data_IF_736773016988
#
_entry.id   IF_736773016988
#
_cell.length_a   1.000
_cell.length_b   1.000
_cell.length_c   1.000
_cell.angle_alpha   90.00
_cell.angle_beta   90.00
_cell.angle_gamma   90.00
#
_symmetry.space_group_name_H-M   'P 1'
#
loop_
_entity.id
_entity.type
_entity.pdbx_description
1 polymer ?
#
# COMPACT_ATOMS: atom_id res chain seq x y z
N UNK A 1 -20.97 15.86 -21.11
CA UNK A 1 -20.33 17.33 -21.18
C UNK A 1 -19.26 17.93 -20.16
N UNK A 2 -18.34 17.78 -20.92
CA UNK A 2 -16.96 18.47 -19.42
C UNK A 2 -17.35 20.17 -19.37
N UNK A 3 -17.30 20.68 -18.23
CA UNK A 3 -17.11 22.05 -18.44
C UNK A 3 -16.43 22.69 -18.85
N UNK A 4 -16.72 24.04 -19.12
CA UNK A 4 -15.63 24.82 -20.13
C UNK A 4 -13.97 24.83 -19.05
N UNK A 5 -13.85 25.10 -17.55
CA UNK A 5 -12.82 24.95 -16.63
C UNK A 5 -11.80 23.57 -16.95
N UNK A 6 -12.96 22.48 -16.67
CA UNK A 6 -11.82 21.28 -17.04
C UNK A 6 -11.15 21.23 -18.44
N UNK A 7 -11.59 21.88 -19.84
CA UNK A 7 -11.20 21.96 -20.88
C UNK A 7 -10.17 22.83 -21.10
N UNK A 8 -10.39 23.66 -20.87
CA UNK A 8 -9.11 24.67 -20.24
C UNK A 8 -7.70 24.18 -19.54
N UNK A 9 -7.62 23.41 -18.58
CA UNK A 9 -6.73 22.60 -17.58
C UNK A 9 -6.35 21.32 -18.44
N UNK A 10 -6.79 20.56 -19.00
CA UNK A 10 -6.64 19.70 -20.23
C UNK A 10 -6.06 20.37 -21.55
N UNK A 11 -6.29 21.20 -22.02
CA UNK A 11 -5.40 22.27 -23.23
C UNK A 11 -3.97 22.74 -22.39
N UNK A 12 -4.07 22.94 -21.11
CA UNK A 12 -2.63 23.66 -21.13
C UNK A 12 -2.37 22.51 -19.96
N UNK A 13 -2.36 21.50 -19.61
CA UNK A 13 -1.68 20.11 -19.08
C UNK A 13 -0.59 19.75 -20.79
N UNK A 14 -1.17 19.59 -22.07
CA UNK A 14 -0.78 19.56 -23.29
C UNK A 14 0.71 20.11 -23.75
N UNK A 15 0.68 21.70 -22.61
CA UNK A 15 2.10 22.45 -22.96
C UNK A 15 3.10 22.04 -22.34
N UNK A 16 2.88 21.08 -20.64
CA UNK A 16 4.04 20.56 -20.01
C UNK A 16 4.48 19.21 -20.33
N UNK A 17 5.92 19.48 -20.77
CA UNK A 17 6.52 18.35 -21.56
C UNK A 17 7.30 17.30 -20.11
N UNK A 18 7.09 16.11 -19.85
CA UNK A 18 7.87 15.32 -18.91
C UNK A 18 8.22 14.55 -19.23
N UNK A 19 9.94 13.94 -19.02
CA UNK A 19 10.49 13.16 -19.23
C UNK A 19 11.14 12.45 -18.58
N UNK A 20 11.28 11.03 -18.35
CA UNK A 20 11.49 9.70 -17.59
C UNK A 20 12.63 9.29 -17.98
N UNK A 21 14.09 9.45 -16.84
CA UNK A 21 14.91 9.01 -17.66
C UNK A 21 15.71 8.26 -16.07
N UNK A 22 15.71 7.04 -16.51
CA UNK A 22 16.82 6.53 -15.64
C UNK A 22 16.10 4.38 -15.56
N UNK A 23 17.10 3.95 -15.29
CA UNK A 23 17.41 1.96 -15.37
C UNK A 23 16.25 1.85 -13.85
N UNK A 24 16.20 2.11 -13.43
CA UNK A 24 15.64 1.90 -11.84
C UNK A 24 14.18 1.50 -11.99
N UNK A 25 13.58 0.51 -10.79
CA UNK A 25 12.13 0.40 -10.92
C UNK A 25 11.23 1.25 -10.32
N UNK A 26 11.56 2.11 -9.74
CA UNK A 26 10.54 3.21 -9.30
C UNK A 26 10.64 4.35 -10.94
N UNK A 27 11.78 4.86 -11.77
CA UNK A 27 11.43 5.03 -12.57
C UNK A 27 10.38 4.61 -13.48
N UNK A 28 10.96 3.01 -13.69
CA UNK A 28 9.80 2.46 -14.48
C UNK A 28 8.21 2.59 -14.58
N UNK A 29 8.03 2.41 -13.00
CA UNK A 29 6.51 2.23 -12.54
C UNK A 29 5.92 3.84 -12.55
N UNK A 30 6.87 4.74 -12.54
CA UNK A 30 6.61 6.30 -12.77
C UNK A 30 5.92 6.62 -14.10
N UNK A 31 6.91 6.02 -15.22
CA UNK A 31 6.48 6.38 -15.94
C UNK A 31 5.02 5.64 -17.08
N UNK A 32 5.03 4.35 -16.32
CA UNK A 32 3.89 3.64 -15.91
C UNK A 32 2.67 3.89 -15.34
N UNK A 33 2.43 4.80 -14.22
CA UNK A 33 1.41 5.68 -13.85
C UNK A 33 1.13 6.82 -14.43
N UNK A 34 1.92 7.67 -15.03
CA UNK A 34 1.88 8.04 -16.13
C UNK A 34 1.50 8.09 -16.85
N UNK A 35 1.65 7.26 -17.82
CA UNK A 35 0.83 6.47 -18.81
C UNK A 35 -0.64 6.46 -18.56
N UNK A 36 -0.86 5.75 -17.65
CA UNK A 36 -2.46 4.69 -17.10
C UNK A 36 -3.03 6.82 -17.27
N UNK A 37 -2.02 7.85 -16.30
CA UNK A 37 -3.08 8.75 -15.98
C UNK A 37 -3.48 9.93 -17.34
N UNK A 38 -3.39 9.34 -18.56
CA UNK A 38 -3.18 9.90 -19.55
C UNK A 38 -2.12 11.04 -19.98
N UNK A 39 -1.03 11.09 -18.97
CA UNK A 39 -0.24 12.08 -19.36
C UNK A 39 1.85 11.11 -19.60
N UNK A 40 1.60 10.42 -20.96
CA UNK A 40 2.52 9.64 -21.06
C UNK A 40 3.55 10.44 -21.42
N UNK A 41 5.10 10.11 -20.54
CA UNK A 41 6.34 11.01 -20.83
C UNK A 41 6.40 11.09 -22.22
N UNK A 42 6.41 12.14 -22.63
CA UNK A 42 6.75 12.37 -24.15
C UNK A 42 7.71 13.79 -24.21
N UNK A 43 9.03 13.36 -24.73
CA UNK A 43 10.08 14.95 -24.75
C UNK A 43 11.63 14.58 -24.15
N UNK A 44 12.51 14.96 -24.64
CA UNK A 44 13.87 14.51 -24.56
C UNK A 44 14.09 15.66 -23.11
N UNK A 45 14.95 15.93 -22.49
CA UNK A 45 15.99 16.45 -21.06
C UNK A 45 15.97 18.23 -21.70
N UNK A 46 16.15 18.17 -22.69
CA UNK A 46 16.58 19.87 -22.83
C UNK A 46 15.41 20.62 -23.13
N UNK A 47 14.09 20.06 -23.92
CA UNK A 47 12.73 20.82 -24.14
C UNK A 47 11.55 20.37 -23.00
N UNK A 48 11.96 19.62 -22.02
CA UNK A 48 10.94 19.23 -21.05
C UNK A 48 10.61 20.37 -19.35
N UNK A 49 9.66 20.20 -19.05
CA UNK A 49 9.43 21.39 -18.16
C UNK A 49 9.96 20.52 -16.68
N UNK A 50 9.44 19.55 -16.46
CA UNK A 50 9.51 18.18 -15.41
C UNK A 50 10.74 17.16 -15.60
N UNK A 51 11.51 16.50 -14.95
CA UNK A 51 12.29 15.19 -14.91
C UNK A 51 12.10 14.57 -14.05
N UNK A 52 11.70 13.34 -13.99
CA UNK A 52 11.83 12.40 -13.35
C UNK A 52 13.38 11.09 -13.75
N UNK A 53 13.56 11.45 -12.40
CA UNK A 53 14.85 10.59 -12.57
C UNK A 53 15.62 9.70 -11.69
N UNK A 54 16.26 8.72 -12.23
CA UNK A 54 17.13 7.28 -11.19
C UNK A 54 17.70 8.35 -10.45
N UNK A 55 17.22 7.99 -9.16
CA UNK A 55 18.60 9.47 -7.87
C UNK A 55 20.09 8.97 -8.16
N UNK A 56 20.37 7.94 -8.65
CA UNK A 56 22.03 7.39 -9.02
C UNK A 56 22.41 8.66 -10.31
N UNK A 57 21.35 8.25 -11.34
CA UNK A 57 21.98 9.18 -12.49
C UNK A 57 21.87 10.82 -12.56
N UNK A 58 21.61 11.65 -11.29
CA UNK A 58 21.65 13.08 -11.42
C UNK A 58 23.56 13.59 -10.87
N UNK A 59 24.38 12.52 -10.75
CA UNK A 59 25.78 12.50 -10.70
C UNK A 59 26.44 13.29 -12.10
N UNK A 60 26.04 12.50 -13.39
CA UNK A 60 25.81 12.17 -14.68
C UNK A 60 25.38 13.76 -15.61
N UNK A 61 24.19 13.85 -14.95
CA UNK A 61 23.78 15.30 -15.69
C UNK A 61 24.87 17.10 -15.32
N UNK A 62 24.97 17.32 -15.72
CA UNK A 62 25.13 18.79 -15.64
C UNK A 62 23.46 18.95 -15.53
N UNK A 63 24.42 19.60 -14.32
CA UNK A 63 23.35 21.13 -13.42
C UNK A 63 22.75 22.39 -14.39
N UNK A 64 23.45 22.40 -15.53
CA UNK A 64 22.82 23.17 -16.76
C UNK A 64 21.68 22.54 -17.27
N UNK A 65 21.74 21.28 -17.29
CA UNK A 65 20.54 20.97 -18.00
C UNK A 65 18.62 20.16 -16.96
N UNK A 66 19.40 21.29 -16.03
CA UNK A 66 18.36 20.66 -14.66
C UNK A 66 17.78 22.13 -14.41
N UNK A 67 18.67 23.21 -14.97
CA UNK A 67 18.11 24.81 -14.20
C UNK A 67 17.02 24.76 -15.14
N UNK A 68 15.93 25.57 -14.26
CA UNK A 68 14.68 25.82 -14.34
C UNK A 68 13.61 24.73 -14.47
N UNK A 69 14.18 23.70 -13.80
CA UNK A 69 12.84 22.50 -14.10
C UNK A 69 12.84 21.95 -12.90
N UNK A 70 11.62 21.45 -12.77
CA UNK A 70 11.52 20.60 -11.57
C UNK A 70 11.82 19.09 -11.95
N UNK A 71 12.57 18.30 -10.93
CA UNK A 71 13.40 17.37 -10.79
C UNK A 71 12.81 16.45 -10.10
N UNK A 72 12.83 15.28 -9.94
CA UNK A 72 11.97 14.54 -9.12
C UNK A 72 12.63 13.01 -9.35
N UNK A 73 13.93 13.01 -8.15
CA UNK A 73 14.30 12.24 -8.26
C UNK A 73 13.76 11.02 -7.36
N UNK A 74 14.00 9.60 -8.10
CA UNK A 74 13.54 7.96 -7.35
C UNK A 74 14.43 7.66 -6.96
N UNK A 75 14.69 7.11 -5.92
CA UNK A 75 15.03 6.19 -5.27
C UNK A 75 14.58 4.65 -4.40
N UNK A 76 15.32 3.59 -5.28
CA UNK A 76 14.65 2.34 -5.07
C UNK A 76 14.85 1.84 -3.95
N UNK A 77 15.88 2.29 -2.78
CA UNK A 77 16.35 2.37 -1.61
C UNK A 77 16.11 3.82 -0.42
N UNK A 78 17.08 3.90 -0.38
CA UNK A 78 17.47 5.60 0.60
C UNK A 78 18.17 6.38 -0.73
N UNK A 79 17.78 7.91 -0.14
CA UNK A 79 18.36 9.06 -0.59
C UNK A 79 19.75 8.49 -0.91
N UNK A 80 20.96 8.76 -2.09
CA UNK A 80 22.36 8.50 -1.84
C UNK A 80 22.44 7.10 -1.30
N UNK A 81 21.68 6.09 -1.65
CA UNK A 81 22.57 4.64 -1.29
C UNK A 81 21.76 3.80 -2.67
N UNK A 82 22.33 2.94 -2.75
CA UNK A 82 22.13 1.84 -3.83
C UNK A 82 21.40 1.02 -3.43
N UNK A 83 20.59 -0.25 -3.64
CA UNK A 83 19.19 -0.51 -2.94
C UNK A 83 18.33 -1.38 -3.61
N UNK A 84 17.13 -2.37 -3.17
CA UNK A 84 16.19 -2.31 -3.63
C UNK A 84 15.18 -2.14 -3.05
N UNK A 85 13.83 -2.56 -3.24
CA UNK A 85 13.04 -2.88 -2.40
C UNK A 85 13.02 -3.65 -0.42
N UNK A 86 13.63 -4.81 -1.32
CA UNK A 86 13.91 -5.23 0.59
C UNK A 86 14.39 -4.75 1.43
N UNK A 87 15.52 -4.19 0.95
CA UNK A 87 16.70 -3.18 1.22
C UNK A 87 14.98 -1.78 2.07
N UNK A 88 14.55 -1.42 1.18
CA UNK A 88 13.76 -0.89 1.61
C UNK A 88 12.52 -0.97 2.37
N UNK A 89 12.35 -2.44 2.66
CA UNK A 89 11.11 -2.96 3.68
C UNK A 89 11.92 -3.06 4.98
N UNK A 90 13.55 -3.91 4.62
CA UNK A 90 13.77 -3.94 5.60
C UNK A 90 14.08 -2.47 7.01
N UNK A 91 14.49 -1.53 6.39
CA UNK A 91 14.89 -0.19 7.22
C UNK A 91 14.04 0.20 7.16
N UNK A 92 12.94 0.47 6.87
CA UNK A 92 11.27 1.47 7.17
C UNK A 92 10.73 0.86 8.44
N UNK A 93 11.28 -0.55 8.28
CA UNK A 93 10.59 -1.74 9.60
C UNK A 93 9.65 -2.20 9.31
N UNK A 94 8.88 -1.99 7.78
CA UNK A 94 7.49 -2.84 7.22
C UNK A 94 7.58 -4.43 7.48
N UNK A 95 8.85 -4.56 7.01
CA UNK A 95 8.99 -6.12 7.21
C UNK A 95 8.96 -6.66 8.31
N UNK A 96 9.17 -6.05 9.46
CA UNK A 96 9.19 -6.02 11.13
C UNK A 96 7.62 -6.79 11.17
N UNK A 97 6.69 -6.66 10.54
CA UNK A 97 5.52 -6.48 10.66
C UNK A 97 4.42 -7.53 9.72
N UNK A 98 5.17 -8.04 9.09
CA UNK A 98 4.64 -9.41 8.03
C UNK A 98 5.24 -10.33 8.13
N UNK A 99 4.52 -11.43 8.26
CA UNK A 99 4.98 -12.97 8.37
C UNK A 99 4.04 -13.55 9.54
N UNK A 100 4.04 -14.90 9.56
CA UNK A 100 4.26 -15.68 11.02
C UNK A 100 4.77 -14.88 12.19
N UNK A 101 3.87 -14.97 13.42
CA UNK A 101 3.84 -14.25 14.57
C UNK A 101 5.42 -15.20 15.49
N UNK A 102 5.56 -16.29 15.16
CA UNK A 102 6.90 -16.75 15.44
C UNK A 102 7.96 -16.91 14.80
N UNK A 103 8.03 -16.25 13.42
CA UNK A 103 8.39 -16.19 12.42
C UNK A 103 9.90 -15.47 12.09
N UNK A 104 10.40 -15.04 11.64
CA UNK A 104 11.53 -13.95 10.59
C UNK A 104 10.72 -12.81 10.53
N UNK A 105 11.10 -11.37 10.18
CA UNK A 105 10.30 -10.74 9.39
C UNK A 105 10.83 -10.40 8.16
N UNK A 106 9.40 -10.72 6.95
CA UNK A 106 9.26 -10.87 5.63
C UNK A 106 9.12 -9.85 4.93
N UNK A 107 9.38 -9.67 3.98
CA UNK A 107 9.81 -8.05 2.82
C UNK A 107 8.70 -8.13 2.35
N UNK A 108 7.96 -7.21 1.57
CA UNK A 108 6.94 -6.85 0.70
C UNK A 108 7.26 -7.38 -0.33
N UNK A 109 6.21 -8.52 -0.74
CA UNK A 109 6.18 -8.90 -1.90
C UNK A 109 6.69 -8.36 -3.46
N UNK A 110 7.41 -8.78 -4.15
CA UNK A 110 7.93 -8.23 -5.58
C UNK A 110 7.96 -6.69 -5.62
N UNK A 111 8.91 -5.73 -5.54
CA UNK A 111 8.62 -4.56 -6.01
C UNK A 111 7.69 -3.83 -5.39
N UNK A 112 6.81 -3.96 -4.42
CA UNK A 112 5.88 -3.28 -3.91
C UNK A 112 6.48 -1.86 -3.47
N UNK A 113 7.92 -1.65 -2.71
CA UNK A 113 8.11 -0.39 -2.12
C UNK A 113 8.64 0.64 -3.49
N UNK A 114 9.21 0.22 -4.03
CA UNK A 114 9.49 0.40 -6.11
C UNK A 114 7.98 0.94 -6.47
N UNK A 115 7.04 0.37 -6.76
CA UNK A 115 6.29 0.59 -7.43
C UNK A 115 5.26 1.99 -6.86
N UNK A 116 4.90 2.04 -4.92
CA UNK A 116 4.56 3.07 -4.25
C UNK A 116 5.79 4.45 -4.59
N UNK A 117 7.25 4.01 -4.56
CA UNK A 117 7.87 5.16 -5.27
C UNK A 117 7.60 5.81 -6.33
N UNK A 118 7.18 4.84 -7.33
CA UNK A 118 7.29 5.32 -9.08
C UNK A 118 5.30 6.16 -8.96
N UNK A 119 4.71 5.55 -8.05
CA UNK A 119 3.18 6.04 -7.74
C UNK A 119 3.50 7.73 -6.96
N UNK A 120 4.52 7.98 -5.82
CA UNK A 120 4.44 8.98 -5.30
C UNK A 120 5.47 9.93 -6.63
N UNK A 121 5.94 9.67 -7.43
CA UNK A 121 6.66 10.40 -8.36
C UNK A 121 6.12 10.73 -9.22
N UNK A 122 4.68 10.02 -9.78
CA UNK A 122 3.87 10.44 -10.32
C UNK A 122 2.90 11.68 -9.99
N UNK A 123 2.49 11.03 -8.90
CA UNK A 123 1.78 12.43 -8.22
C UNK A 123 2.36 13.30 -8.12
N UNK A 124 3.77 13.32 -7.55
CA UNK A 124 4.36 15.12 -7.15
C UNK A 124 4.69 15.56 -9.02
N UNK A 125 4.40 14.70 -9.85
CA UNK A 125 4.59 15.26 -11.49
C UNK A 125 3.02 15.75 -11.71
N UNK A 126 1.87 15.52 -11.58
CA UNK A 126 1.03 15.34 -11.98
C UNK A 126 0.34 16.63 -10.73
N UNK A 127 0.86 16.69 -9.65
CA UNK A 127 0.55 18.14 -8.76
C UNK A 127 1.33 19.41 -9.53
N UNK A 128 2.37 18.99 -9.69
CA UNK A 128 3.40 20.13 -10.58
C UNK A 128 2.51 20.87 -11.58
N UNK A 129 2.08 20.01 -12.65
CA UNK A 129 1.35 20.29 -13.68
C UNK A 129 -0.15 20.84 -13.17
N UNK A 130 -0.61 20.78 -12.02
CA UNK A 130 -1.51 21.28 -11.92
C UNK A 130 -1.18 22.49 -11.30
N UNK A 131 -0.48 22.87 -10.58
CA UNK A 131 -0.08 24.01 -10.05
C UNK A 131 0.69 24.71 -11.15
N UNK A 132 0.67 24.46 -11.82
CA UNK A 132 0.90 25.48 -13.27
C UNK A 132 -0.40 25.73 -14.08
N UNK A 133 -1.33 24.68 -14.20
CA UNK A 133 -2.82 24.94 -14.60
C UNK A 133 -3.07 26.17 -13.99
N UNK A 134 -3.32 26.08 -12.35
CA UNK A 134 -3.40 27.19 -11.46
C UNK A 134 -2.73 28.53 -12.12
N UNK A 135 -2.03 29.08 -12.84
CA UNK A 135 -0.91 29.82 -12.95
C UNK A 135 0.02 30.27 -12.42
N UNK A 136 0.22 29.18 -11.67
CA UNK A 136 2.07 29.32 -10.98
C UNK A 136 3.27 29.09 -12.04
N UNK A 137 4.23 30.07 -11.51
CA UNK A 137 5.38 29.65 -12.34
C UNK A 137 5.91 28.48 -12.05
N UNK A 138 6.74 27.73 -13.13
CA UNK A 138 7.94 26.97 -12.79
C UNK A 138 8.97 27.44 -11.56
N UNK A 139 9.32 27.17 -10.60
CA UNK A 139 10.29 26.99 -9.81
C UNK A 139 11.55 26.13 -10.04
N UNK A 140 12.49 25.95 -9.72
CA UNK A 140 13.88 25.22 -9.26
C UNK A 140 13.72 24.72 -8.25
N UNK A 141 12.53 23.60 -8.16
CA UNK A 141 12.58 22.48 -7.38
C UNK A 141 13.24 20.86 -7.79
N UNK A 142 13.79 20.62 -6.27
CA UNK A 142 14.47 19.20 -6.52
C UNK A 142 13.45 18.30 -5.16
N UNK A 143 13.48 17.48 -6.09
CA UNK A 143 12.11 16.31 -5.33
C UNK A 143 12.54 15.37 -4.82
N UNK A 144 13.65 14.63 -3.67
CA UNK A 144 14.11 13.20 -3.03
C UNK A 144 12.77 12.67 -3.02
N UNK A 145 12.83 11.77 -3.72
CA UNK A 145 11.39 10.43 -3.27
C UNK A 145 12.39 9.05 -3.18
N UNK A 146 12.27 8.18 -1.79
CA UNK A 146 12.93 7.02 -1.62
C UNK A 146 12.01 6.13 -1.20
N UNK A 147 12.09 5.02 -2.01
CA UNK A 147 11.20 3.83 -1.84
C UNK A 147 11.27 3.43 -0.15
N UNK A 148 12.32 4.07 0.93
CA UNK A 148 12.53 3.71 1.99
C UNK A 148 11.80 4.59 3.22
N UNK A 149 11.49 5.69 2.71
CA UNK A 149 11.01 7.09 3.37
C UNK A 149 9.21 6.72 3.30
N UNK A 150 9.07 6.27 1.59
CA UNK A 150 7.02 5.62 1.70
C UNK A 150 7.22 4.76 2.97
N UNK A 151 7.77 3.57 2.26
CA UNK A 151 7.39 2.62 3.17
C UNK A 151 7.97 2.58 5.02
N UNK A 152 8.57 3.77 5.28
CA UNK A 152 8.72 4.34 6.67
C UNK A 152 7.62 5.40 6.99
N UNK A 153 6.73 5.86 6.27
CA UNK A 153 5.95 6.71 6.38
C UNK A 153 4.37 5.48 6.96
N UNK A 154 4.07 4.34 6.34
CA UNK A 154 3.15 3.98 6.58
C UNK A 154 3.41 3.00 8.18
N UNK A 155 4.57 3.08 8.54
CA UNK A 155 4.93 2.76 9.96
C UNK A 155 4.68 3.97 10.93
N UNK A 156 4.79 4.94 10.56
CA UNK A 156 4.72 6.32 11.62
C UNK A 156 3.50 6.26 12.08
N UNK A 157 2.41 5.67 11.47
CA UNK A 157 1.37 5.90 12.24
C UNK A 157 1.26 5.38 13.47
N UNK A 158 1.95 4.46 13.92
CA UNK A 158 2.29 3.39 14.65
C UNK A 158 3.19 4.16 16.11
N UNK A 159 3.75 5.37 15.39
CA UNK A 159 4.98 6.05 16.03
C UNK A 159 4.69 7.53 16.88
N UNK A 160 3.69 7.67 16.56
CA UNK A 160 3.32 8.97 17.05
C UNK A 160 2.26 9.68 18.43
N UNK A 161 2.08 8.81 18.67
CA UNK A 161 1.19 8.94 20.17
C UNK A 161 2.04 8.48 21.46
N UNK A 162 2.51 9.34 22.18
CA UNK A 162 3.06 9.59 23.80
C UNK A 162 2.12 8.57 24.37
N UNK A 163 1.01 7.93 24.45
CA UNK A 163 0.02 8.07 25.03
C UNK A 163 0.12 6.63 24.87
N UNK A 164 0.74 5.39 24.36
CA UNK A 164 0.61 4.19 24.45
C UNK A 164 -0.41 3.40 23.72
N UNK A 165 -1.83 4.39 23.19
CA UNK A 165 -2.90 3.87 22.66
C UNK A 165 -2.56 2.93 21.53
N UNK A 166 -1.61 3.47 20.52
CA UNK A 166 -1.40 2.89 19.19
C UNK A 166 -0.22 1.62 19.38
N UNK A 167 -1.13 0.91 19.57
CA UNK A 167 -0.56 -0.75 19.72
C UNK A 167 0.90 -0.77 18.31
N UNK A 168 2.11 -0.61 18.41
CA UNK A 168 2.61 -0.91 17.27
C UNK A 168 2.43 -2.16 16.52
N UNK A 169 2.58 -1.43 15.10
CA UNK A 169 2.85 -2.64 13.91
C UNK A 169 3.55 -4.06 14.37
N UNK A 170 2.88 -5.43 14.95
CA UNK A 170 4.10 -6.62 14.55
C UNK A 170 3.27 -7.23 14.01
N UNK A 171 3.71 -8.73 14.02
CA UNK A 171 3.02 -10.43 13.63
C UNK A 171 2.57 -10.38 14.89
N UNK A 172 0.91 -10.12 14.46
CA UNK A 172 -0.09 -10.42 15.97
C UNK A 172 -0.76 -11.93 15.65
N UNK A 173 -0.22 -12.42 14.72
CA UNK A 173 -1.35 -13.83 14.10
C UNK A 173 -2.13 -13.40 13.28
N UNK A 174 -3.62 -13.72 13.06
CA UNK A 174 -4.79 -13.05 12.64
C UNK A 174 -5.81 -12.30 13.51
N UNK A 175 -4.98 -11.26 14.67
CA UNK A 175 -5.73 -10.40 14.84
C UNK A 175 -5.33 -8.80 14.52
N UNK A 176 -6.11 -7.86 13.97
CA UNK A 176 -6.31 -6.84 13.77
C UNK A 176 -5.92 -6.17 15.18
N UNK A 177 -4.80 -4.97 14.74
CA UNK A 177 -3.96 -4.37 15.98
C UNK A 177 -5.63 -2.78 16.31
N UNK A 178 -5.48 -2.70 14.79
CA UNK A 178 -6.63 -1.30 15.24
C UNK A 178 -7.69 -1.66 16.12
N UNK A 179 -8.19 -0.59 16.19
CA UNK A 179 -9.14 -0.32 17.57
C UNK A 179 -9.57 -0.93 18.74
N UNK A 180 -7.85 -1.62 19.25
CA UNK A 180 -7.70 -2.09 20.45
C UNK A 180 -7.29 -3.38 20.42
N UNK A 181 -7.48 -4.31 19.10
CA UNK A 181 -7.16 -5.51 19.00
C UNK A 181 -8.59 -6.35 18.70
N UNK A 182 -8.68 -6.71 17.54
CA UNK A 182 -9.72 -7.36 17.20
C UNK A 182 -10.20 -9.04 16.73
N UNK A 183 -10.35 -9.67 16.70
CA UNK A 183 -10.35 -11.22 16.04
C UNK A 183 -11.69 -11.54 14.99
N UNK A 184 -11.87 -12.37 14.15
CA UNK A 184 -10.42 -12.51 13.35
C UNK A 184 -10.29 -11.33 11.99
N UNK A 185 -8.65 -11.49 12.05
CA UNK A 185 -8.04 -10.65 10.93
C UNK A 185 -7.18 -11.63 10.08
N UNK A 186 -7.24 -11.70 9.05
CA UNK A 186 -6.22 -12.70 8.11
C UNK A 186 -6.80 -13.96 7.10
N UNK A 187 -5.81 -14.43 7.04
CA UNK A 187 -5.72 -15.86 6.00
C UNK A 187 -6.13 -16.68 6.82
N UNK A 188 -7.20 -17.66 6.19
CA UNK A 188 -7.47 -18.64 6.94
C UNK A 188 -7.80 -19.84 5.55
N UNK A 189 -7.02 -21.01 6.18
CA UNK A 189 -6.96 -22.52 5.49
C UNK A 189 -8.89 -23.06 5.14
N UNK A 190 -8.64 -23.11 4.05
CA UNK A 190 -10.19 -24.23 3.60
C UNK A 190 -10.17 -25.11 2.92
N UNK A 191 -11.04 -25.44 2.36
CA UNK A 191 -11.07 -26.76 2.11
C UNK A 191 -9.76 -26.83 0.61
N UNK A 192 -10.14 -26.56 -0.32
CA UNK A 192 -9.54 -25.96 -1.90
C UNK A 192 -8.08 -24.64 -2.18
N UNK A 193 -7.62 -23.90 -0.45
CA UNK A 193 -6.73 -23.34 -0.56
C UNK A 193 -7.05 -21.79 0.82
N UNK A 194 -7.37 -20.71 0.52
CA UNK A 194 -7.31 -19.53 1.88
C UNK A 194 -8.20 -18.95 1.43
N UNK A 195 -9.17 -18.51 2.84
CA UNK A 195 -9.95 -17.13 2.59
C UNK A 195 -9.17 -16.23 3.34
N UNK A 196 -9.58 -14.69 2.93
CA UNK A 196 -9.65 -13.77 3.94
C UNK A 196 -10.72 -13.30 4.47
N UNK A 197 -10.62 -13.39 6.20
CA UNK A 197 -11.52 -13.02 6.94
C UNK A 197 -11.12 -11.48 7.84
N UNK A 198 -12.58 -11.02 7.48
CA UNK A 198 -12.13 -9.57 8.26
C UNK A 198 -13.23 -9.10 9.02
N UNK A 199 -12.91 -9.53 10.50
CA UNK A 199 -13.60 -9.14 11.49
C UNK A 199 -13.67 -7.58 12.26
N UNK A 200 -14.21 -6.92 12.28
CA UNK A 200 -13.71 -5.17 12.42
C UNK A 200 -14.75 -4.96 13.49
N UNK A 201 -16.01 -5.45 13.76
CA UNK A 201 -16.88 -5.03 15.14
C UNK A 201 -17.24 -6.45 15.81
N UNK A 202 -18.35 -6.81 16.66
CA UNK A 202 -18.96 -7.36 17.47
C UNK A 202 -20.36 -8.30 16.31
N UNK A 203 -20.38 -7.45 15.29
CA UNK A 203 -21.44 -7.48 14.45
C UNK A 203 -20.90 -8.91 13.36
N UNK A 204 -19.43 -7.77 12.58
CA UNK A 204 -18.81 -9.04 12.04
C UNK A 204 -18.68 -10.14 12.54
N UNK A 205 -18.11 -9.82 13.44
CA UNK A 205 -17.88 -11.92 14.30
C UNK A 205 -19.41 -12.33 14.43
N UNK A 206 -20.57 -12.13 14.67
CA UNK A 206 -21.61 -12.26 14.57
C UNK A 206 -21.87 -12.73 13.35
N UNK A 207 -21.85 -12.36 12.14
CA UNK A 207 -22.61 -12.49 11.32
C UNK A 207 -21.11 -13.80 10.54
N UNK A 208 -20.16 -14.15 10.72
CA UNK A 208 -18.84 -14.78 10.38
C UNK A 208 -19.33 -16.04 11.23
N UNK A 209 -19.58 -15.90 12.86
CA UNK A 209 -20.24 -17.46 12.85
C UNK A 209 -21.37 -17.81 12.28
N UNK A 210 -22.79 -17.02 12.11
CA UNK A 210 -23.74 -17.31 11.23
C UNK A 210 -23.70 -17.55 9.88
N UNK A 211 -22.89 -16.88 9.01
CA UNK A 211 -22.45 -18.21 7.83
C UNK A 211 -21.71 -19.50 8.04
N UNK A 212 -21.20 -19.37 9.49
CA UNK A 212 -20.53 -20.71 9.30
C UNK A 212 -21.48 -21.57 9.77
N UNK A 213 -23.02 -21.07 10.02
CA UNK A 213 -23.92 -22.10 10.46
C UNK A 213 -23.64 -22.17 12.12
N UNK A 214 -23.28 -21.26 13.04
CA UNK A 214 -23.10 -21.08 14.28
C UNK A 214 -22.33 -22.15 14.81
N UNK A 215 -21.41 -22.61 14.54
CA UNK A 215 -20.62 -24.11 15.17
C UNK A 215 -20.72 -24.12 16.25
N UNK A 216 -20.85 -25.61 16.81
CA UNK A 216 -21.35 -25.70 18.78
C UNK A 216 -19.87 -24.95 19.39
N UNK A 217 -18.52 -25.06 19.06
CA UNK A 217 -17.82 -24.14 19.78
C UNK A 217 -17.80 -22.78 19.98
N UNK A 218 -18.46 -22.13 18.98
CA UNK A 218 -18.58 -20.50 18.96
C UNK A 218 -19.57 -19.98 19.79
N UNK A 219 -20.99 -21.48 20.37
CA UNK A 219 -21.38 -21.21 21.05
C UNK A 219 -21.70 -20.56 22.86
N UNK A 220 -20.38 -21.05 23.25
CA UNK A 220 -19.35 -20.58 24.30
C UNK A 220 -19.13 -19.26 24.09
N UNK A 221 -20.19 -18.60 25.25
CA UNK A 221 -20.08 -16.84 25.96
C UNK A 221 -18.52 -16.35 25.85
N UNK A 222 -17.36 -17.68 26.17
CA UNK A 222 -16.46 -16.86 25.80
C UNK A 222 -15.46 -16.58 24.89
N UNK A 223 -16.54 -17.46 23.22
CA UNK A 223 -15.81 -17.10 22.28
C UNK A 223 -17.34 -16.03 21.51
N UNK A 224 -18.00 -15.33 22.67
CA UNK A 224 -18.82 -14.43 22.33
C UNK A 224 -18.12 -12.95 21.56
N UNK A 225 -17.37 -12.20 22.38
CA UNK A 225 -16.65 -10.70 22.05
C UNK A 225 -15.01 -11.19 21.34
N UNK A 226 -15.34 -10.59 19.96
CA UNK A 226 -14.32 -10.59 18.99
C UNK A 226 -13.01 -9.74 19.92
N UNK A 227 -12.90 -8.84 20.66
CA UNK A 227 -12.30 -8.13 21.24
C UNK A 227 -12.07 -8.13 22.55
N UNK A 228 -12.28 -9.54 23.37
CA UNK A 228 -11.35 -10.12 24.13
C UNK A 228 -10.93 -11.35 23.56
N UNK A 229 -11.36 -12.36 22.38
CA UNK A 229 -10.88 -13.04 21.65
C UNK A 229 -9.35 -12.63 20.81
N UNK A 230 -9.01 -11.50 20.98
CA UNK A 230 -8.01 -10.95 20.01
C UNK A 230 -6.61 -10.78 21.25
N UNK A 231 -7.26 -11.23 22.41
CA UNK A 231 -6.04 -10.95 23.71
C UNK A 231 -5.54 -12.43 23.34
N UNK A 232 -6.06 -13.21 23.73
CA UNK A 232 -6.06 -14.86 23.37
C UNK A 232 -6.42 -15.23 22.49
N UNK A 233 -6.03 -15.71 21.46
CA UNK A 233 -6.82 -16.13 19.82
C UNK A 233 -6.45 -17.03 19.48
N UNK A 234 -5.54 -18.33 20.01
CA UNK A 234 -4.84 -19.35 19.79
C UNK A 234 -6.02 -20.17 19.72
N UNK A 235 -6.73 -20.46 20.69
CA UNK A 235 -8.11 -21.80 20.42
C UNK A 235 -8.77 -21.27 19.16
N UNK A 236 -9.63 -20.44 19.70
CA UNK A 236 -10.46 -19.46 18.57
C UNK A 236 -10.04 -19.73 17.18
N UNK A 237 -8.36 -19.42 17.12
CA UNK A 237 -7.96 -19.12 15.62
C UNK A 237 -8.10 -20.89 15.06
N UNK A 238 -7.73 -21.55 15.57
CA UNK A 238 -7.34 -23.38 15.85
C UNK A 238 -8.82 -24.18 15.61
N UNK A 239 -10.06 -23.33 16.66
CA UNK A 239 -11.24 -23.86 16.24
C UNK A 239 -12.09 -23.11 14.51
N UNK A 240 -11.41 -22.46 14.62
CA UNK A 240 -12.60 -21.56 12.92
C UNK A 240 -11.50 -21.73 12.03
N UNK A 241 -10.33 -22.17 12.25
CA UNK A 241 -9.49 -22.62 10.83
C UNK A 241 -9.99 -24.45 10.47
N UNK A 242 -10.42 -24.95 11.51
CA UNK A 242 -11.01 -26.18 11.39
C UNK A 242 -12.08 -26.10 10.98
N UNK A 243 -12.84 -25.10 11.35
CA UNK A 243 -13.95 -25.76 10.79
C UNK A 243 -14.40 -24.78 9.20
N UNK A 244 -13.53 -24.00 9.12
CA UNK A 244 -13.44 -23.30 7.69
C UNK A 244 -12.64 -24.33 6.54
N UNK A 245 -11.83 -25.26 7.14
CA UNK A 245 -11.27 -26.23 6.04
C UNK A 245 -12.51 -27.31 5.43
N UNK A 246 -14.14 -27.21 6.22
CA UNK A 246 -15.06 -28.18 6.01
C UNK A 246 -15.63 -27.50 4.21
N UNK A 247 -15.33 -25.97 4.23
CA UNK A 247 -16.03 -25.28 2.93
C UNK A 247 -15.25 -25.34 1.66
N UNK A 248 -15.21 -25.09 0.76
CA UNK A 248 -14.46 -24.89 -0.25
C UNK A 248 -14.50 -23.06 -0.23
N UNK A 249 -13.81 -22.35 -1.44
CA UNK A 249 -13.64 -21.30 -1.45
C UNK A 249 -15.10 -20.46 -1.94
N UNK A 250 -15.21 -20.98 -2.90
CA UNK A 250 -17.25 -20.70 -3.66
C UNK A 250 -18.04 -20.77 -2.77
N UNK A 251 -17.77 -22.01 -1.87
CA UNK A 251 -19.10 -21.77 -0.91
C UNK A 251 -18.69 -20.41 0.49
N UNK A 252 -17.64 -20.38 1.02
CA UNK A 252 -17.32 -19.29 1.82
C UNK A 252 -17.71 -18.05 1.23
N UNK A 253 -17.27 -17.50 0.05
CA UNK A 253 -17.94 -16.33 -0.47
C UNK A 253 -19.07 -16.18 -0.47
N UNK A 254 -20.20 -17.61 -0.91
CA UNK A 254 -21.84 -17.05 -0.80
C UNK A 254 -22.44 -17.06 0.31
N UNK A 255 -22.13 -18.11 1.25
CA UNK A 255 -21.97 -17.64 2.54
C UNK A 255 -21.74 -15.95 3.42
N UNK A 256 -20.80 -15.60 2.91
CA UNK A 256 -20.26 -14.52 3.27
C UNK A 256 -21.29 -13.14 2.85
N UNK A 257 -21.73 -13.57 1.53
CA UNK A 257 -22.32 -13.01 1.06
C UNK A 257 -23.77 -12.21 1.55
N UNK A 258 -24.44 -13.94 1.89
CA UNK A 258 -26.05 -14.25 2.19
C UNK A 258 -25.83 -13.45 3.83
N UNK A 259 -25.03 -13.77 4.62
CA UNK A 259 -25.05 -13.07 5.89
C UNK A 259 -24.30 -12.46 6.14
N UNK A 260 -23.93 -10.69 5.36
CA UNK A 260 -22.88 -9.84 5.23
C UNK A 260 -21.77 -9.99 6.06
N UNK A 261 -21.02 -11.59 6.14
CA UNK A 261 -19.93 -11.59 6.45
C UNK A 261 -18.61 -11.31 5.50
N UNK A 262 -17.86 -10.47 6.18
CA UNK A 262 -16.27 -10.50 5.36
C UNK A 262 -15.95 -11.16 4.97
N UNK A 263 -15.79 -12.17 4.03
CA UNK A 263 -15.32 -13.78 3.95
C UNK A 263 -15.24 -13.25 2.01
N UNK A 264 -13.70 -13.57 1.87
CA UNK A 264 -13.19 -13.08 0.51
C UNK A 264 -12.49 -14.31 0.14
N UNK A 265 -12.58 -15.12 -1.20
CA UNK A 265 -11.83 -16.18 -1.91
C UNK A 265 -10.51 -15.73 -2.04
N UNK A 266 -8.96 -16.43 -1.71
CA UNK A 266 -7.80 -15.79 -2.11
C UNK A 266 -7.95 -16.62 -3.40
N UNK A 267 -7.81 -15.96 -4.59
CA UNK A 267 -7.45 -16.52 -5.75
C UNK A 267 -6.02 -16.67 -6.09
N UNK A 268 -5.08 -17.80 -6.96
CA UNK A 268 -3.80 -17.95 -7.08
C UNK A 268 -3.30 -17.11 -8.34
#
# INVERSE_FOLDING_TARGET
>A
MIAPQQRRSIEFASEIKVAVIGSNRSTYYAKHWLALSGNPPAGDIEDCNIIITDGLLTEIYKESLMKNKVVIRLWDYQVNYKGTGIHASAVSGAASSIGYRDGPGVALPNDIPEKWCGAYGAILTLSEIWRRAAGNTFQEIIYDVSAADIMHSFSLQNAGDKNEIFRRWRRNGRVCVEHGGIFPMGFFPCQDGFVALLGRSRRDWKNIRAALGNPDWSQNERFDDPFQLAIDSEEADKLLSRTLRQYKRDELLKKGLEYEAVIAPVYD
#
